data_IF_906391736969
#
_entry.id   IF_906391736969
#
_cell.length_a   1.000
_cell.length_b   1.000
_cell.length_c   1.000
_cell.angle_alpha   90.00
_cell.angle_beta   90.00
_cell.angle_gamma   90.00
#
_symmetry.space_group_name_H-M   'P 1'
#
loop_
_entity.id
_entity.type
_entity.pdbx_description
1 polymer ?
#
# COMPACT_ATOMS: atom_id res chain seq x y z
N UNK A 1 21.33 5.06 -27.20
CA UNK A 1 21.49 6.67 -27.63
C UNK A 1 20.99 7.73 -27.15
N UNK A 2 22.48 8.57 -26.69
CA UNK A 2 22.49 9.75 -26.33
C UNK A 2 20.94 10.97 -26.73
N UNK A 3 20.82 11.92 -26.31
CA UNK A 3 20.80 12.62 -27.03
C UNK A 3 21.51 14.04 -26.68
N UNK A 4 21.41 14.91 -27.14
CA UNK A 4 22.93 16.13 -26.75
C UNK A 4 22.27 17.12 -25.95
N UNK A 5 23.40 17.73 -25.45
CA UNK A 5 23.40 18.85 -24.64
C UNK A 5 22.53 20.04 -25.09
N UNK A 6 21.63 20.75 -24.56
CA UNK A 6 21.31 21.97 -24.70
C UNK A 6 21.77 23.10 -23.81
N UNK A 7 22.36 24.49 -23.98
CA UNK A 7 22.99 25.27 -23.89
C UNK A 7 22.14 26.02 -22.75
N UNK A 8 22.60 26.74 -21.36
CA UNK A 8 21.88 26.95 -20.54
C UNK A 8 21.52 28.52 -20.63
N UNK A 9 20.63 28.87 -21.31
CA UNK A 9 20.24 30.71 -21.66
C UNK A 9 18.41 30.30 -21.47
N UNK A 10 17.71 30.12 -20.21
CA UNK A 10 16.39 30.98 -20.03
C UNK A 10 16.34 31.40 -18.96
N UNK A 11 15.71 32.76 -18.33
CA UNK A 11 16.02 33.41 -17.67
C UNK A 11 14.83 33.06 -17.01
N UNK A 12 15.45 32.75 -15.68
CA UNK A 12 14.01 31.98 -14.67
C UNK A 12 13.26 33.50 -14.25
N UNK A 13 11.80 32.70 -14.96
CA UNK A 13 10.70 33.34 -13.98
C UNK A 13 10.42 32.91 -13.14
N UNK A 14 10.79 33.66 -11.60
CA UNK A 14 10.10 33.33 -10.25
C UNK A 14 8.69 32.88 -10.86
N UNK A 15 7.94 31.62 -10.47
CA UNK A 15 6.81 31.53 -10.42
C UNK A 15 6.80 31.73 -8.98
N UNK A 16 6.08 32.43 -8.35
CA UNK A 16 6.05 33.01 -7.20
C UNK A 16 5.04 31.44 -6.50
N UNK A 17 5.50 30.24 -5.85
CA UNK A 17 4.53 30.01 -5.60
C UNK A 17 3.13 29.96 -4.70
N UNK A 18 2.38 30.33 -4.82
CA UNK A 18 1.14 30.28 -4.46
C UNK A 18 0.91 29.15 -3.17
N UNK A 19 1.37 29.14 -2.04
CA UNK A 19 1.01 28.46 -0.87
C UNK A 19 -0.58 28.11 -1.36
N UNK A 20 -0.86 26.74 -0.82
CA UNK A 20 -1.57 25.60 -1.14
C UNK A 20 -2.73 26.49 -0.53
N UNK A 21 -4.41 26.38 -0.98
CA UNK A 21 -5.35 26.86 -0.24
C UNK A 21 -5.96 25.69 0.12
N UNK A 22 -6.05 26.10 1.81
CA UNK A 22 -6.59 24.99 2.96
C UNK A 22 -7.92 24.30 1.84
N UNK A 23 -8.36 22.86 1.99
CA UNK A 23 -9.13 22.36 1.39
C UNK A 23 -10.44 22.53 2.48
N UNK A 24 -11.65 22.63 1.76
CA UNK A 24 -13.37 23.02 2.66
C UNK A 24 -13.44 21.79 3.00
N UNK A 25 -14.26 21.60 4.19
CA UNK A 25 -15.00 20.38 4.50
C UNK A 25 -16.38 20.50 3.55
N UNK A 26 -17.47 19.74 3.67
CA UNK A 26 -18.87 19.74 3.40
C UNK A 26 -19.54 21.25 3.88
N UNK A 27 -19.30 21.49 5.53
CA UNK A 27 -19.72 22.66 5.95
C UNK A 27 -18.91 24.25 5.96
N UNK A 28 -18.31 24.30 4.36
CA UNK A 28 -17.35 25.49 4.14
C UNK A 28 -16.25 25.94 5.15
N UNK A 29 -15.86 24.90 6.25
CA UNK A 29 -15.03 25.18 7.07
C UNK A 29 -13.34 24.60 6.24
N UNK A 30 -12.13 25.53 6.70
CA UNK A 30 -11.01 24.91 6.23
C UNK A 30 -10.68 23.92 7.24
N UNK A 31 -10.05 23.01 6.64
CA UNK A 31 -9.81 21.43 7.14
C UNK A 31 -7.85 21.59 7.52
N UNK A 32 -8.26 21.69 9.29
CA UNK A 32 -6.91 21.31 9.32
C UNK A 32 -5.63 20.20 9.50
N UNK A 33 -4.87 20.25 8.77
CA UNK A 33 -3.62 19.62 8.06
C UNK A 33 -2.74 19.37 9.40
N UNK A 34 -2.61 18.11 9.65
CA UNK A 34 -1.79 17.62 10.61
C UNK A 34 -0.15 16.95 9.57
N UNK A 35 0.80 17.93 10.44
CA UNK A 35 2.12 18.16 9.66
C UNK A 35 2.93 16.49 9.81
N UNK A 36 3.39 16.40 8.60
CA UNK A 36 4.16 15.12 8.51
C UNK A 36 4.78 14.89 9.08
N UNK A 37 5.28 14.18 10.45
CA UNK A 37 6.84 14.62 11.25
C UNK A 37 8.20 13.70 10.84
N UNK A 38 7.54 13.27 9.96
CA UNK A 38 8.75 12.28 9.05
C UNK A 38 9.26 12.26 7.54
N UNK A 39 10.48 13.15 7.67
CA UNK A 39 10.23 14.24 6.37
C UNK A 39 11.97 13.42 5.81
N UNK A 40 12.35 12.56 6.93
CA UNK A 40 13.10 11.54 6.21
C UNK A 40 12.59 10.50 5.65
N UNK A 41 11.39 10.38 5.58
CA UNK A 41 10.63 9.19 4.51
C UNK A 41 10.28 9.86 3.22
N UNK A 42 10.09 10.96 3.37
CA UNK A 42 9.79 11.77 1.88
C UNK A 42 10.33 11.29 0.90
N UNK A 43 9.54 10.78 -0.55
CA UNK A 43 9.38 10.17 -1.31
C UNK A 43 10.67 10.80 -2.37
N UNK A 44 12.00 10.30 -2.45
CA UNK A 44 12.88 10.71 -3.25
C UNK A 44 12.40 10.12 -5.05
N UNK A 45 12.44 10.57 -6.27
CA UNK A 45 12.45 9.94 -7.42
C UNK A 45 14.00 10.08 -8.28
N UNK A 46 14.83 9.22 -7.93
CA UNK A 46 16.13 8.72 -8.61
C UNK A 46 15.27 8.63 -10.00
N UNK A 47 16.77 8.80 -11.13
CA UNK A 47 17.08 8.41 -12.46
C UNK A 47 17.35 6.80 -12.07
N UNK A 48 16.97 6.07 -11.45
CA UNK A 48 17.61 4.69 -11.57
C UNK A 48 16.22 3.94 -12.69
N UNK A 49 16.81 2.67 -13.11
CA UNK A 49 16.07 1.73 -13.87
C UNK A 49 16.53 0.19 -13.09
N UNK A 50 15.68 -0.41 -13.14
CA UNK A 50 15.81 -1.92 -12.76
C UNK A 50 15.70 -3.07 -13.61
N UNK A 51 16.53 -3.90 -13.59
CA UNK A 51 16.57 -5.03 -14.78
C UNK A 51 15.00 -6.09 -14.29
N UNK A 52 14.11 -6.05 -15.40
CA UNK A 52 13.28 -6.49 -15.29
C UNK A 52 13.25 -7.82 -13.77
N UNK A 53 11.92 -7.95 -12.93
CA UNK A 53 11.85 -8.29 -11.84
C UNK A 53 12.20 -10.06 -12.59
N UNK A 54 12.78 -11.38 -12.43
CA UNK A 54 12.67 -12.69 -12.77
C UNK A 54 11.85 -13.44 -12.15
N UNK A 55 10.94 -14.25 -12.85
CA UNK A 55 9.89 -15.17 -12.41
C UNK A 55 10.81 -15.71 -10.49
N UNK A 56 10.20 -15.57 -9.77
CA UNK A 56 11.40 -15.98 -8.47
C UNK A 56 10.26 -16.94 -7.70
N UNK A 57 10.76 -18.45 -7.84
CA UNK A 57 10.32 -19.24 -6.83
C UNK A 57 9.98 -18.47 -5.44
N UNK A 58 8.80 -19.04 -4.98
CA UNK A 58 8.07 -18.88 -3.69
C UNK A 58 7.58 -19.94 -3.13
N UNK A 59 7.77 -19.67 -1.32
CA UNK A 59 6.79 -20.91 -0.75
C UNK A 59 5.99 -19.82 -0.10
N UNK A 60 4.59 -19.96 0.42
CA UNK A 60 3.62 -19.62 0.80
C UNK A 60 3.75 -19.84 2.56
N UNK A 61 4.45 -18.86 3.23
CA UNK A 61 4.58 -19.42 4.70
C UNK A 61 2.84 -19.60 5.71
N UNK A 62 1.70 -19.10 4.39
CA UNK A 62 0.73 -19.61 5.49
C UNK A 62 0.57 -21.08 5.59
N UNK A 63 1.09 -22.25 4.36
CA UNK A 63 0.68 -23.29 4.75
C UNK A 63 2.07 -23.84 5.79
N UNK A 64 3.04 -23.16 6.53
CA UNK A 64 3.53 -23.92 7.42
C UNK A 64 2.96 -23.48 8.62
N UNK A 65 1.88 -22.32 8.57
CA UNK A 65 0.81 -22.41 10.06
C UNK A 65 -0.03 -23.33 10.24
N UNK A 66 0.14 -23.29 12.04
CA UNK A 66 -0.98 -24.04 12.61
C UNK A 66 -2.41 -23.77 12.56
N UNK A 67 -3.72 -24.38 12.09
CA UNK A 67 -4.61 -23.37 11.86
C UNK A 67 -5.82 -23.30 12.95
N UNK A 68 -5.18 -23.27 13.95
CA UNK A 68 -5.76 -23.09 15.24
C UNK A 68 -5.92 -21.76 15.75
N UNK A 69 -4.69 -21.16 15.47
CA UNK A 69 -3.74 -20.07 15.35
C UNK A 69 -3.00 -19.95 16.96
N UNK A 70 -3.01 -21.18 17.88
CA UNK A 70 -2.68 -21.15 19.28
C UNK A 70 -1.64 -20.61 19.85
N UNK A 71 -0.52 -20.20 18.67
CA UNK A 71 0.93 -19.24 19.37
C UNK A 71 0.33 -17.47 19.27
N UNK A 72 0.00 -17.55 17.82
CA UNK A 72 -0.05 -15.93 17.68
C UNK A 72 -1.64 -15.69 18.29
N UNK A 73 -2.52 -16.17 18.87
CA UNK A 73 -3.78 -15.80 19.67
C UNK A 73 -3.66 -15.81 21.05
N UNK A 74 -2.84 -16.58 21.49
CA UNK A 74 -2.52 -17.14 23.21
C UNK A 74 -2.82 -16.05 23.87
N UNK A 75 -2.12 -14.83 23.62
CA UNK A 75 -2.08 -13.70 24.53
C UNK A 75 -2.76 -12.61 24.10
N UNK A 76 -3.77 -12.64 22.95
CA UNK A 76 -4.01 -11.56 21.55
C UNK A 76 -5.16 -11.38 22.01
N UNK A 77 -6.36 -10.37 21.89
CA UNK A 77 -7.27 -9.48 21.81
C UNK A 77 -7.23 -9.87 20.40
N UNK A 78 -8.40 -10.30 19.84
CA UNK A 78 -8.97 -10.18 18.73
C UNK A 78 -10.27 -10.17 18.52
N UNK A 79 -10.69 -9.18 17.60
CA UNK A 79 -12.21 -8.25 16.94
C UNK A 79 -12.58 -8.33 15.69
N UNK A 80 -12.89 -9.60 15.37
CA UNK A 80 -13.82 -9.13 13.77
C UNK A 80 -14.19 -8.56 13.64
N UNK A 81 -13.92 -7.49 12.34
CA UNK A 81 -14.94 -5.76 11.77
C UNK A 81 -16.05 -6.49 11.16
N UNK A 82 -15.77 -7.38 9.92
CA UNK A 82 -17.03 -7.91 9.34
C UNK A 82 -16.49 -9.32 9.39
N UNK A 83 -18.06 -9.72 8.59
CA UNK A 83 -18.53 -11.09 9.09
C UNK A 83 -16.98 -12.21 7.67
N UNK A 84 -17.06 -11.07 6.87
CA UNK A 84 -15.93 -12.23 5.91
C UNK A 84 -14.57 -11.42 5.47
N UNK A 85 -14.15 -10.10 6.13
CA UNK A 85 -12.84 -9.61 6.16
C UNK A 85 -12.70 -8.60 7.45
N UNK A 86 -11.74 -8.83 7.54
CA UNK A 86 -11.21 -7.47 8.80
C UNK A 86 -10.88 -8.39 10.08
N UNK A 87 -9.82 -8.08 10.62
CA UNK A 87 -9.35 -8.42 11.74
C UNK A 87 -8.93 -7.77 12.50
N UNK A 88 -8.87 -6.88 13.62
CA UNK A 88 -8.27 -6.00 14.54
C UNK A 88 -7.44 -7.45 15.49
N UNK A 89 -6.20 -7.17 16.15
CA UNK A 89 -5.43 -7.69 16.42
C UNK A 89 -4.47 -6.92 17.95
N UNK A 90 -4.86 -6.60 19.08
CA UNK A 90 -4.68 -5.90 19.97
C UNK A 90 -3.54 -7.07 21.28
N UNK A 91 -2.71 -6.56 21.92
CA UNK A 91 -1.70 -7.01 23.21
C UNK A 91 -0.42 -7.97 22.25
N UNK A 92 -0.04 -7.82 20.81
CA UNK A 92 0.92 -8.42 20.17
C UNK A 92 1.90 -6.88 19.64
N UNK A 93 2.71 -7.21 19.34
CA UNK A 93 3.93 -6.27 18.88
C UNK A 93 4.18 -6.95 17.72
N UNK A 94 4.12 -6.80 16.59
CA UNK A 94 4.99 -7.15 15.62
C UNK A 94 6.64 -7.19 15.05
N UNK A 95 7.05 -6.81 16.10
CA UNK A 95 9.56 -6.76 15.72
C UNK A 95 8.98 -7.98 17.16
N UNK A 96 7.91 -8.46 18.00
CA UNK A 96 8.23 -9.61 18.89
C UNK A 96 7.58 -11.24 18.40
N UNK A 97 7.12 -11.00 17.39
CA UNK A 97 6.43 -12.10 17.08
C UNK A 97 7.71 -13.29 16.56
N UNK A 98 7.84 -14.25 17.37
CA UNK A 98 8.05 -15.61 16.67
C UNK A 98 8.05 -15.63 15.36
N UNK A 99 8.84 -16.86 14.41
CA UNK A 99 8.60 -17.88 13.11
C UNK A 99 6.94 -18.37 13.36
N UNK A 100 6.80 -18.97 14.03
CA UNK A 100 5.24 -19.74 13.97
C UNK A 100 4.49 -18.64 13.91
N UNK A 101 4.39 -17.57 15.25
CA UNK A 101 3.16 -16.79 15.23
C UNK A 101 3.26 -15.92 13.52
N UNK A 102 4.56 -15.79 13.29
CA UNK A 102 4.59 -14.62 11.95
C UNK A 102 3.60 -16.15 10.76
N UNK A 103 4.05 -17.17 10.69
CA UNK A 103 3.64 -18.51 9.86
C UNK A 103 1.76 -18.59 9.95
N UNK A 104 1.53 -18.38 11.11
CA UNK A 104 -0.07 -18.06 11.40
C UNK A 104 -0.61 -17.02 11.23
N UNK A 105 -0.05 -15.93 11.04
CA UNK A 105 -0.14 -14.09 11.13
C UNK A 105 -0.22 -14.30 9.44
N UNK A 106 0.64 -15.00 8.19
CA UNK A 106 0.07 -15.04 7.07
C UNK A 106 -0.90 -15.99 6.84
N UNK A 107 -1.57 -16.77 7.41
CA UNK A 107 -2.83 -17.99 7.56
C UNK A 107 -3.49 -16.82 7.66
N UNK A 108 -3.55 -16.58 8.75
CA UNK A 108 -4.68 -15.30 9.41
C UNK A 108 -5.45 -14.48 8.28
N UNK A 109 -4.21 -13.49 7.50
CA UNK A 109 -4.30 -12.81 6.81
C UNK A 109 -5.23 -12.83 5.14
N UNK A 110 -4.53 -14.59 4.95
CA UNK A 110 -5.07 -14.85 3.82
C UNK A 110 -6.34 -15.21 3.75
N UNK A 111 -7.14 -15.94 5.08
CA UNK A 111 -8.45 -16.17 5.33
C UNK A 111 -8.91 -14.93 6.00
N UNK A 112 -8.83 -13.94 6.28
CA UNK A 112 -9.39 -12.78 6.21
C UNK A 112 -9.31 -11.56 5.81
N UNK A 113 -8.28 -11.26 4.49
CA UNK A 113 -8.23 -10.82 3.40
C UNK A 113 -6.71 -9.58 4.12
N UNK A 114 -7.79 -8.84 5.17
CA UNK A 114 -6.89 -7.59 6.11
C UNK A 114 -6.76 -8.19 7.51
N UNK A 115 -5.71 -7.76 8.14
CA UNK A 115 -5.69 -7.45 9.70
C UNK A 115 -4.98 -6.34 9.97
N UNK A 116 -5.50 -6.42 11.37
CA UNK A 116 -5.10 -4.29 11.60
C UNK A 116 -4.21 -4.45 13.23
N UNK A 117 -3.31 -3.71 13.44
CA UNK A 117 -2.59 -4.18 14.62
C UNK A 117 -2.86 -2.36 15.32
N UNK A 118 -2.72 -2.22 16.52
CA UNK A 118 -3.12 -1.05 17.07
C UNK A 118 -1.44 -0.81 18.24
N UNK A 119 -1.20 0.58 18.23
CA UNK A 119 -0.47 0.74 18.82
C UNK A 119 0.92 -0.24 18.84
N UNK A 120 1.29 -0.48 17.32
CA UNK A 120 2.51 -1.34 17.03
C UNK A 120 3.75 -0.09 17.45
N UNK A 121 4.55 -0.14 18.15
CA UNK A 121 6.17 0.10 18.13
C UNK A 121 7.15 -0.37 17.37
N UNK A 122 6.71 -0.38 16.07
CA UNK A 122 7.60 -1.22 15.13
C UNK A 122 8.21 -0.16 14.35
N UNK A 123 9.37 -0.14 14.08
CA UNK A 123 10.42 0.60 13.19
C UNK A 123 10.50 0.74 11.79
N UNK A 124 10.79 1.02 10.88
CA UNK A 124 11.10 1.13 9.70
C UNK A 124 11.76 -0.76 8.89
N UNK A 125 12.80 -0.32 10.05
CA UNK A 125 13.59 -2.21 9.71
C UNK A 125 12.95 -2.91 10.11
N UNK A 126 12.28 -2.75 11.00
CA UNK A 126 11.63 -4.14 11.49
C UNK A 126 10.49 -4.53 10.58
N UNK A 127 9.34 -3.43 10.36
CA UNK A 127 8.70 -4.33 9.22
C UNK A 127 9.57 -4.61 7.81
N UNK A 128 10.39 -4.11 7.10
CA UNK A 128 11.28 -4.54 6.50
C UNK A 128 11.79 -6.14 7.18
N UNK A 129 11.96 -6.54 8.05
CA UNK A 129 12.29 -7.79 8.45
C UNK A 129 11.13 -8.47 8.28
N UNK A 130 10.00 -7.92 8.82
CA UNK A 130 8.61 -8.85 8.98
C UNK A 130 8.46 -9.24 7.37
N UNK A 131 8.79 -8.17 6.44
CA UNK A 131 8.16 -8.10 4.86
C UNK A 131 9.04 -9.69 4.31
N UNK A 132 10.43 -9.39 4.65
CA UNK A 132 11.41 -10.60 4.23
C UNK A 132 10.98 -11.79 5.25
N UNK A 133 10.74 -11.51 6.03
CA UNK A 133 10.25 -13.15 6.86
C UNK A 133 8.74 -13.82 5.39
N UNK A 134 8.08 -13.12 4.74
CA UNK A 134 7.16 -13.61 4.18
C UNK A 134 7.62 -13.49 2.63
N UNK A 135 8.25 -12.92 2.00
CA UNK A 135 9.16 -12.88 0.67
C UNK A 135 10.19 -12.11 0.66
N UNK A 136 10.87 -11.86 -1.01
CA UNK A 136 11.32 -10.52 -1.52
C UNK A 136 10.83 -9.63 -1.27
N UNK A 137 11.37 -8.38 -0.96
CA UNK A 137 10.55 -6.87 -0.54
C UNK A 137 10.50 -6.50 -2.60
N UNK A 138 9.47 -5.71 -2.11
CA UNK A 138 9.24 -4.81 -3.79
C UNK A 138 9.70 -3.96 -3.89
N UNK A 139 10.27 -3.53 -4.87
CA UNK A 139 10.87 -2.01 -5.04
C UNK A 139 9.80 -1.70 -5.75
N UNK A 140 8.81 -0.10 -5.74
CA UNK A 140 7.74 -0.40 -6.57
C UNK A 140 8.41 0.88 -7.74
N UNK A 141 8.76 0.68 -8.78
CA UNK A 141 8.92 1.18 -9.69
C UNK A 141 8.66 2.55 -10.81
N UNK A 142 7.08 2.93 -10.41
CA UNK A 142 6.72 4.62 -10.55
C UNK A 142 6.40 5.49 -9.43
N UNK A 143 6.77 4.73 -8.07
CA UNK A 143 6.53 5.47 -7.40
C UNK A 143 8.03 6.18 -6.54
N UNK A 144 7.94 7.54 -5.89
CA UNK A 144 8.81 7.59 -5.38
C UNK A 144 9.12 6.58 -4.07
N UNK A 145 10.58 6.44 -3.48
CA UNK A 145 10.90 5.91 -2.16
C UNK A 145 11.67 6.70 -1.06
N UNK A 146 11.62 6.09 0.22
CA UNK A 146 12.37 6.60 1.32
C UNK A 146 14.05 6.37 0.66
N UNK A 147 14.59 7.96 0.86
CA UNK A 147 16.20 7.71 0.39
C UNK A 147 16.91 6.75 1.35
N UNK A 148 17.67 6.18 0.20
CA UNK A 148 18.31 5.13 0.61
C UNK A 148 17.77 3.65 0.94
N UNK A 149 16.28 3.51 1.35
CA UNK A 149 15.55 2.37 1.55
C UNK A 149 14.54 2.06 0.44
N UNK A 150 14.58 1.84 -0.90
CA UNK A 150 14.06 1.58 -2.13
C UNK A 150 13.10 0.82 -1.89
N UNK A 151 12.87 -0.34 -0.64
CA UNK A 151 11.50 -1.29 -0.40
C UNK A 151 10.56 -0.25 0.13
N UNK A 152 10.64 1.10 0.08
CA UNK A 152 9.93 1.55 1.62
C UNK A 152 9.40 2.97 0.57
N UNK A 153 8.09 2.67 0.25
CA UNK A 153 7.37 3.81 -0.56
C UNK A 153 6.54 4.86 0.53
N UNK A 154 6.31 6.27 0.85
CA UNK A 154 5.48 6.93 1.56
C UNK A 154 4.23 7.30 0.62
N UNK A 155 3.01 6.77 1.27
CA UNK A 155 2.08 7.51 0.92
C UNK A 155 1.31 8.42 1.80
N UNK A 156 2.20 9.70 0.54
CA UNK A 156 1.82 11.74 1.30
C UNK A 156 0.79 12.09 0.52
N UNK A 157 0.04 12.27 1.65
CA UNK A 157 -1.34 13.08 1.12
C UNK A 157 -1.16 14.70 1.57
N UNK A 158 0.13 15.64 1.95
CA UNK A 158 0.06 16.93 1.73
C UNK A 158 -0.57 17.80 1.40
N UNK A 159 -0.97 18.90 1.74
CA UNK A 159 -1.98 20.10 1.24
C UNK A 159 -1.14 20.20 -0.03
N UNK A 160 -0.29 20.60 -0.31
CA UNK A 160 -0.10 20.54 -2.40
C UNK A 160 0.04 19.43 -2.77
N UNK A 161 0.11 18.21 -2.24
CA UNK A 161 -0.14 16.86 -3.35
C UNK A 161 -1.32 17.01 -3.29
N UNK A 162 -2.62 16.98 -2.19
CA UNK A 162 -3.47 16.65 -2.10
C UNK A 162 -4.46 18.12 -2.91
N UNK A 163 -3.41 19.22 -3.28
CA UNK A 163 -4.39 20.36 -4.50
C UNK A 163 -4.34 19.50 -5.59
N UNK A 164 -3.34 19.12 -5.88
CA UNK A 164 -2.83 18.59 -7.30
C UNK A 164 -3.65 17.27 -7.29
N UNK A 165 -3.95 16.43 -6.54
CA UNK A 165 -4.75 15.41 -6.33
C UNK A 165 -5.82 15.17 -6.79
N UNK A 166 -6.85 16.43 -5.98
CA UNK A 166 -8.21 16.80 -6.45
C UNK A 166 -7.90 17.39 -7.86
N UNK A 167 -7.40 18.46 -7.74
CA UNK A 167 -7.42 18.85 -9.37
C UNK A 167 -7.06 17.63 -10.60
N UNK A 168 -6.38 16.41 -10.06
CA UNK A 168 -6.62 15.18 -10.95
C UNK A 168 -7.13 14.40 -10.99
N UNK A 169 -8.06 14.33 -10.07
CA UNK A 169 -9.24 13.63 -9.84
C UNK A 169 -10.65 13.92 -10.47
N UNK A 170 -10.44 15.45 -10.61
CA UNK A 170 -11.53 15.88 -11.27
C UNK A 170 -11.74 16.03 -12.48
N UNK A 171 -10.47 15.41 -12.90
CA UNK A 171 -10.49 15.08 -14.91
C UNK A 171 -9.91 13.50 -14.87
N UNK A 172 -9.58 12.92 -13.80
CA UNK A 172 -9.88 11.74 -14.04
C UNK A 172 -9.85 10.75 -12.86
N UNK A 173 -10.86 9.84 -13.05
CA UNK A 173 -10.89 9.16 -11.84
C UNK A 173 -10.05 8.17 -11.15
N UNK A 174 -9.69 8.73 -10.40
CA UNK A 174 -8.31 8.12 -9.92
C UNK A 174 -7.78 7.25 -8.42
N UNK A 175 -9.12 7.04 -8.37
CA UNK A 175 -9.61 6.34 -7.02
C UNK A 175 -10.61 5.27 -7.00
N UNK A 176 -9.75 4.06 -7.83
CA UNK A 176 -10.63 3.10 -8.35
C UNK A 176 -10.51 1.69 -7.25
N UNK A 177 -10.87 0.92 -6.55
CA UNK A 177 -10.89 -0.15 -6.33
C UNK A 177 -10.30 -0.75 -7.03
N UNK A 178 -8.91 -1.74 -6.25
CA UNK A 178 -7.91 -1.82 -7.21
C UNK A 178 -7.37 -2.89 -6.43
N UNK A 179 -6.12 -3.88 -6.78
CA UNK A 179 -5.42 -4.66 -6.37
C UNK A 179 -3.93 -4.14 -7.01
N UNK A 180 -3.00 -3.80 -5.96
CA UNK A 180 -1.47 -3.39 -5.95
C UNK A 180 -1.21 -4.24 -7.11
N UNK A 181 -0.82 -3.86 -7.99
CA UNK A 181 0.62 -3.57 -8.85
C UNK A 181 0.44 -4.95 -9.91
N UNK A 182 -0.98 -5.07 -10.02
CA UNK A 182 -1.32 -6.28 -10.82
C UNK A 182 -1.35 -6.73 -12.43
N UNK A 183 -0.46 -5.33 -12.56
CA UNK A 183 0.24 -5.74 -13.82
C UNK A 183 1.56 -6.20 -14.06
N UNK A 184 2.13 -6.71 -12.99
CA UNK A 184 3.18 -7.66 -12.62
C UNK A 184 3.09 -8.99 -12.82
N UNK A 185 4.30 -9.83 -13.37
CA UNK A 185 4.09 -11.14 -13.26
C UNK A 185 3.66 -11.85 -12.14
N UNK A 186 4.13 -11.34 -11.00
CA UNK A 186 4.21 -11.77 -9.66
C UNK A 186 3.84 -10.88 -9.01
N UNK A 187 2.16 -10.36 -8.82
CA UNK A 187 1.52 -9.34 -7.96
C UNK A 187 1.87 -9.75 -6.32
N UNK A 188 2.55 -8.66 -5.76
CA UNK A 188 3.04 -8.72 -4.06
C UNK A 188 1.64 -9.42 -3.60
N UNK A 189 2.33 -10.89 -3.18
CA UNK A 189 1.26 -11.43 -2.28
C UNK A 189 0.37 -10.72 -0.65
N UNK A 190 1.62 -9.72 -0.34
CA UNK A 190 1.78 -8.90 0.85
C UNK A 190 1.69 -7.42 0.54
N UNK A 191 0.90 -6.56 1.81
CA UNK A 191 1.36 -4.95 1.48
C UNK A 191 1.41 -4.70 2.88
N UNK A 192 2.30 -4.23 3.38
CA UNK A 192 2.34 -3.90 5.15
C UNK A 192 2.14 -2.27 4.77
N UNK A 193 1.31 -1.57 5.43
CA UNK A 193 0.92 -0.38 5.27
C UNK A 193 0.82 0.21 7.28
N UNK A 194 2.32 1.23 7.61
CA UNK A 194 2.15 1.56 8.93
C UNK A 194 1.33 2.91 8.66
N UNK A 195 0.33 3.20 9.12
CA UNK A 195 -0.02 4.88 9.47
C UNK A 195 1.30 5.58 10.68
N UNK A 196 1.57 6.87 9.85
CA UNK A 196 2.61 7.43 10.71
C UNK A 196 1.79 9.19 11.07
N UNK A 197 0.75 9.72 10.24
CA UNK A 197 0.02 10.60 10.60
C UNK A 197 -0.99 10.53 9.77
N UNK A 198 -2.59 10.67 10.48
CA UNK A 198 -3.88 10.76 10.20
C UNK A 198 -4.18 12.23 10.19
N UNK A 199 -5.19 12.60 9.61
CA UNK A 199 -5.61 13.78 9.36
C UNK A 199 -6.92 13.72 11.13
N UNK A 200 -7.32 14.24 11.48
CA UNK A 200 -8.19 14.58 12.97
C UNK A 200 -9.43 13.62 12.24
N UNK A 201 -9.60 14.08 10.96
CA UNK A 201 -11.31 13.48 10.35
C UNK A 201 -11.05 12.69 8.41
N UNK A 202 -11.49 11.84 8.09
CA UNK A 202 -11.00 11.46 7.02
C UNK A 202 -9.71 10.76 6.95
N UNK A 203 -9.91 10.49 5.50
CA UNK A 203 -8.58 9.49 4.96
C UNK A 203 -8.34 8.25 5.41
N UNK A 204 -9.79 7.26 5.92
CA UNK A 204 -10.28 6.32 5.71
C UNK A 204 -9.69 5.38 4.39
N UNK A 205 -9.08 4.11 4.63
CA UNK A 205 -9.18 2.93 3.52
C UNK A 205 -10.47 2.26 3.61
N UNK A 206 -11.02 1.93 2.59
CA UNK A 206 -11.52 0.58 2.30
C UNK A 206 -11.11 -0.70 1.57
N UNK A 207 -11.29 -1.92 2.23
CA UNK A 207 -11.21 -3.19 2.00
C UNK A 207 -12.39 -4.15 1.47
N UNK A 208 -12.24 -4.81 0.35
CA UNK A 208 -13.36 -5.44 0.01
C UNK A 208 -12.72 -7.19 -0.13
N UNK A 209 -13.65 -7.93 0.13
CA UNK A 209 -12.82 -9.39 -0.34
C UNK A 209 -13.32 -10.22 -1.60
N UNK A 210 -12.40 -9.80 -2.29
CA UNK A 210 -12.78 -10.88 -3.60
C UNK A 210 -13.04 -12.36 -3.43
N UNK A 211 -12.86 -13.10 -2.34
CA UNK A 211 -13.20 -14.24 -1.63
C UNK A 211 -15.01 -14.50 -2.02
N UNK A 212 -15.33 -13.70 -0.96
CA UNK A 212 -16.79 -13.44 -0.87
C UNK A 212 -17.81 -12.78 -2.28
N UNK A 213 -16.64 -12.00 -2.54
CA UNK A 213 -17.07 -11.62 -4.41
C UNK A 213 -17.52 -12.36 -5.27
N UNK A 214 -16.48 -12.82 -5.39
CA UNK A 214 -16.62 -14.61 -6.21
C UNK A 214 -17.58 -15.67 -5.58
N UNK A 215 -17.67 -15.93 -4.34
CA UNK A 215 -18.53 -16.64 -3.46
C UNK A 215 -20.26 -16.16 -3.78
N UNK A 216 -20.50 -15.05 -4.04
CA UNK A 216 -22.15 -15.02 -3.73
C UNK A 216 -22.15 -14.54 -5.51
N UNK A 217 -21.17 -15.16 -6.41
CA UNK A 217 -21.78 -15.50 -7.66
C UNK A 217 -23.06 -16.72 -7.66
N UNK A 218 -23.81 -16.92 -8.90
CA UNK A 218 -24.25 -17.68 -9.31
C UNK A 218 -23.55 -18.98 -9.73
N UNK A 219 -24.02 -19.88 -9.80
CA UNK A 219 -22.96 -21.06 -10.48
C UNK A 219 -23.02 -20.43 -12.16
N UNK A 220 -23.65 -20.66 -12.57
CA UNK A 220 -23.74 -20.18 -13.89
C UNK A 220 -22.47 -18.74 -14.12
N UNK A 221 -22.33 -17.72 -13.31
CA UNK A 221 -21.93 -16.67 -13.34
C UNK A 221 -20.17 -17.26 -12.68
N UNK A 222 -20.15 -17.92 -12.42
CA UNK A 222 -18.92 -19.02 -11.62
C UNK A 222 -18.04 -19.32 -13.23
N UNK A 223 -18.60 -20.23 -13.52
CA UNK A 223 -18.41 -20.88 -14.64
C UNK A 223 -18.35 -20.00 -15.69
N UNK A 224 -18.76 -18.55 -15.75
CA UNK A 224 -18.61 -17.65 -16.97
C UNK A 224 -17.33 -17.28 -16.62
N UNK A 225 -17.30 -16.60 -15.62
CA UNK A 225 -15.79 -15.71 -15.00
C UNK A 225 -14.38 -16.61 -15.06
N UNK A 226 -14.65 -17.98 -14.68
CA UNK A 226 -13.54 -18.81 -14.38
C UNK A 226 -12.67 -19.18 -16.16
N UNK A 227 -13.60 -18.95 -16.88
CA UNK A 227 -12.96 -19.07 -18.21
C UNK A 227 -12.71 -17.56 -19.00
N UNK A 228 -12.58 -16.45 -18.22
CA UNK A 228 -11.99 -15.23 -19.18
C UNK A 228 -10.85 -14.47 -18.15
N UNK A 229 -9.83 -13.67 -18.90
CA UNK A 229 -8.65 -13.25 -18.84
C UNK A 229 -8.80 -11.93 -19.01
N UNK A 230 -8.25 -11.25 -18.23
CA UNK A 230 -7.72 -9.79 -18.13
C UNK A 230 -6.63 -9.40 -18.72
N UNK A 231 -6.21 -8.02 -19.43
CA UNK A 231 -4.97 -7.80 -19.68
C UNK A 231 -4.75 -6.80 -18.45
N UNK A 232 -3.68 -6.19 -17.70
CA UNK A 232 -2.88 -5.58 -16.39
C UNK A 232 -2.01 -4.69 -17.13
N UNK A 233 -2.34 -3.46 -16.92
CA UNK A 233 -1.46 -2.65 -17.88
C UNK A 233 -0.46 -1.36 -16.90
N UNK A 234 0.43 -1.03 -16.77
CA UNK A 234 0.97 -0.15 -16.01
C UNK A 234 1.16 1.20 -17.05
N UNK A 235 0.83 1.11 -18.51
CA UNK A 235 1.02 1.90 -19.52
C UNK A 235 0.76 3.75 -19.20
N UNK A 236 -0.66 3.83 -18.25
CA UNK A 236 -0.76 4.92 -18.38
C UNK A 236 -0.10 5.81 -17.42
N UNK A 237 -0.04 5.16 -15.61
CA UNK A 237 1.07 5.62 -14.47
C UNK A 237 2.68 5.83 -15.69
N UNK A 238 3.15 4.71 -16.25
CA UNK A 238 4.54 4.58 -16.91
C UNK A 238 4.80 6.30 -17.57
N UNK A 239 3.79 6.92 -18.53
CA UNK A 239 3.82 7.83 -18.86
C UNK A 239 3.40 9.25 -18.71
N UNK A 240 3.39 9.29 -17.50
CA UNK A 240 2.92 10.41 -16.54
C UNK A 240 4.11 11.02 -15.81
#
# INVERSE_FOLDING_TARGET
>A
MAPKDNDPTSSGSTVVASSPAPIKNALNLDVEHTPFTHPELLGEFPTITYDPIPVLPYEDRALKADPTFKNLLADATVKHLEPKIGTEISNLQLHELTDTQKDELALLVAQRGVVFFRNQKISIQDQLALGRYYGPLHVHQTVGHAKGIPQVHVVENSLEVSEKRIKAQALEPVNLWHSDVSYERQPPSYTSFKVLTTPPTGGDTLWASAYEAYDRLTPQFKTFVEGLTAIHSSKVRANL
#
